data_IF_776482655796
#
_entry.id   IF_776482655796
#
_cell.length_a   1.000
_cell.length_b   1.000
_cell.length_c   1.000
_cell.angle_alpha   90.00
_cell.angle_beta   90.00
_cell.angle_gamma   90.00
#
_symmetry.space_group_name_H-M   'P 1'
#
loop_
_entity.id
_entity.type
_entity.pdbx_description
1 polymer ?
#
# COMPACT_ATOMS: atom_id res chain seq x y z
N UNK A 1 -16.28 -14.42 -44.87
CA UNK A 1 -14.61 -13.64 -44.05
C UNK A 1 -15.01 -13.80 -42.66
N UNK A 2 -14.32 -14.50 -41.87
CA UNK A 2 -15.12 -14.80 -39.78
C UNK A 2 -14.01 -13.63 -39.61
N UNK A 3 -15.03 -12.36 -39.35
CA UNK A 3 -14.11 -11.17 -37.69
C UNK A 3 -13.69 -12.22 -37.07
N UNK A 4 -12.30 -12.37 -36.90
CA UNK A 4 -12.29 -12.76 -35.75
C UNK A 4 -11.60 -11.69 -33.91
N UNK A 5 -13.13 -11.36 -33.93
CA UNK A 5 -12.99 -10.45 -32.64
C UNK A 5 -11.58 -10.66 -31.69
N UNK A 6 -10.80 -10.21 -31.40
CA UNK A 6 -9.72 -10.23 -30.35
C UNK A 6 -10.40 -10.54 -29.02
N UNK A 7 -10.01 -11.57 -28.32
CA UNK A 7 -10.94 -11.68 -27.19
C UNK A 7 -11.00 -10.03 -26.06
N UNK A 8 -11.73 -10.01 -25.36
CA UNK A 8 -11.97 -9.10 -24.49
C UNK A 8 -10.97 -8.71 -23.71
N UNK A 9 -10.31 -7.59 -23.37
CA UNK A 9 -8.87 -7.53 -22.26
C UNK A 9 -9.68 -8.14 -20.96
N UNK A 10 -8.64 -8.79 -20.30
CA UNK A 10 -8.34 -9.27 -18.88
C UNK A 10 -7.63 -8.04 -17.75
N UNK A 11 -8.12 -7.08 -17.42
CA UNK A 11 -7.49 -6.04 -16.89
C UNK A 11 -6.22 -6.84 -15.36
N UNK A 12 -6.78 -7.60 -15.00
CA UNK A 12 -6.23 -8.56 -13.55
C UNK A 12 -4.96 -9.47 -14.62
N UNK A 13 -5.06 -9.97 -15.87
CA UNK A 13 -3.71 -10.43 -16.42
C UNK A 13 -2.93 -9.30 -17.14
N UNK A 14 -3.19 -7.99 -17.28
CA UNK A 14 -2.76 -6.61 -17.90
C UNK A 14 -1.42 -6.30 -16.76
N UNK A 15 -2.56 -6.16 -15.25
CA UNK A 15 -1.54 -5.52 -13.95
C UNK A 15 -0.56 -6.93 -13.72
N UNK A 16 -1.31 -8.00 -13.78
CA UNK A 16 -0.03 -9.09 -13.12
C UNK A 16 1.63 -8.92 -14.84
N UNK A 17 0.88 -8.57 -15.73
CA UNK A 17 1.99 -8.89 -17.51
C UNK A 17 3.12 -7.40 -17.02
N UNK A 18 2.39 -6.42 -16.31
CA UNK A 18 2.86 -5.21 -16.32
C UNK A 18 3.68 -5.40 -14.63
N UNK A 19 3.28 -6.06 -13.78
CA UNK A 19 4.61 -5.81 -12.51
C UNK A 19 5.53 -6.97 -12.97
N UNK A 20 4.98 -8.09 -14.10
CA UNK A 20 6.15 -9.01 -14.54
C UNK A 20 7.18 -7.93 -15.41
N UNK A 21 6.58 -7.41 -16.40
CA UNK A 21 7.21 -6.11 -17.41
C UNK A 21 8.80 -5.64 -16.12
N UNK A 22 7.72 -4.82 -15.03
CA UNK A 22 8.70 -4.10 -14.43
C UNK A 22 9.64 -4.75 -13.94
N UNK A 23 9.73 -5.88 -13.37
CA UNK A 23 10.68 -6.99 -12.90
C UNK A 23 11.53 -7.23 -14.23
N UNK A 24 10.80 -7.91 -15.11
CA UNK A 24 11.96 -8.57 -16.09
C UNK A 24 12.13 -7.44 -17.09
N UNK A 25 12.03 -6.62 -17.14
CA UNK A 25 12.72 -5.65 -17.91
C UNK A 25 13.19 -4.26 -17.25
N UNK A 26 12.89 -3.69 -16.20
CA UNK A 26 13.24 -2.58 -15.45
C UNK A 26 14.77 -3.14 -14.13
N UNK A 27 14.24 -4.18 -14.26
CA UNK A 27 15.27 -4.41 -13.17
C UNK A 27 14.54 -4.61 -11.24
N UNK A 28 13.51 -3.90 -11.32
CA UNK A 28 12.60 -4.03 -9.94
C UNK A 28 12.08 -5.14 -9.42
N UNK A 29 12.98 -6.05 -8.57
CA UNK A 29 12.97 -6.82 -8.46
C UNK A 29 12.10 -6.86 -6.85
N UNK A 30 12.18 -8.00 -5.90
CA UNK A 30 11.55 -7.98 -4.74
C UNK A 30 12.31 -7.18 -3.82
N UNK A 31 13.78 -7.57 -3.70
CA UNK A 31 14.81 -6.83 -3.37
C UNK A 31 15.29 -5.56 -3.64
N UNK A 32 14.96 -4.97 -4.48
CA UNK A 32 15.16 -3.56 -5.46
C UNK A 32 13.78 -3.04 -4.29
N UNK A 33 12.45 -3.72 -4.84
CA UNK A 33 11.31 -3.16 -3.89
C UNK A 33 11.21 -3.15 -1.96
N UNK A 34 11.99 -3.53 -1.43
CA UNK A 34 12.19 -3.59 -0.21
C UNK A 34 13.31 -2.58 0.18
N UNK A 35 13.90 -2.14 -0.66
CA UNK A 35 14.82 -0.48 -0.43
C UNK A 35 13.67 0.67 -0.11
N UNK A 36 12.44 0.89 -0.77
CA UNK A 36 11.68 1.46 -0.68
C UNK A 36 10.50 1.65 -0.05
N UNK A 37 11.19 2.30 1.22
CA UNK A 37 10.68 1.60 3.01
C UNK A 37 9.73 3.16 3.34
N UNK A 38 9.83 4.12 2.56
CA UNK A 38 8.98 5.40 2.34
C UNK A 38 8.00 5.71 1.93
N UNK A 39 7.26 4.65 1.38
CA UNK A 39 5.76 4.87 0.52
C UNK A 39 6.20 5.23 -0.97
N UNK A 40 7.46 5.00 -1.41
CA UNK A 40 7.94 5.38 -2.78
C UNK A 40 7.35 4.64 -3.94
N UNK A 41 6.84 3.08 -3.70
CA UNK A 41 6.04 2.71 -4.72
C UNK A 41 4.40 3.17 -4.53
N UNK A 42 3.70 3.46 -3.52
CA UNK A 42 2.45 3.75 -3.58
C UNK A 42 3.07 5.48 -4.46
N UNK A 43 3.58 6.13 -4.33
CA UNK A 43 3.69 7.58 -4.41
C UNK A 43 3.76 7.62 -5.93
N UNK A 44 4.81 6.23 -6.65
CA UNK A 44 4.94 6.83 -7.56
C UNK A 44 3.51 6.16 -8.97
N UNK A 45 2.76 5.25 -7.61
CA UNK A 45 1.40 4.66 -8.41
C UNK A 45 0.83 5.90 -8.57
N UNK A 46 0.50 6.86 -7.63
CA UNK A 46 -0.18 7.98 -7.32
C UNK A 46 -0.35 8.53 -8.35
N UNK A 47 1.27 8.77 -8.90
CA UNK A 47 1.44 9.94 -10.04
C UNK A 47 1.39 9.20 -11.51
N UNK A 48 1.40 8.25 -11.56
CA UNK A 48 0.42 7.58 -12.98
C UNK A 48 -1.01 7.66 -12.45
N UNK A 49 -1.34 7.43 -11.30
CA UNK A 49 -2.78 7.72 -11.53
C UNK A 49 -3.49 9.06 -11.62
N UNK A 50 -2.85 10.05 -11.39
CA UNK A 50 -2.67 11.37 -11.39
C UNK A 50 -2.65 11.58 -12.80
N UNK A 51 -1.92 11.11 -13.51
CA UNK A 51 -1.44 11.63 -14.68
C UNK A 51 -2.58 10.80 -15.60
N UNK A 52 -3.43 9.80 -15.55
CA UNK A 52 -4.72 9.23 -16.35
C UNK A 52 -5.18 9.98 -16.48
N UNK A 53 -5.54 10.59 -14.72
CA UNK A 53 -6.75 11.78 -14.71
C UNK A 53 -6.37 12.68 -15.47
N UNK A 54 -5.63 13.79 -15.05
CA UNK A 54 -5.46 14.63 -15.63
C UNK A 54 -5.17 14.70 -17.33
N UNK A 55 -4.93 13.81 -18.13
CA UNK A 55 -4.60 13.54 -19.66
C UNK A 55 -6.17 13.27 -20.00
N UNK A 56 -6.92 12.62 -19.09
CA UNK A 56 -8.78 12.61 -19.90
C UNK A 56 -9.34 14.24 -19.57
N UNK A 57 -8.52 14.77 -18.51
CA UNK A 57 -9.31 16.32 -18.94
C UNK A 57 -7.88 17.30 -19.93
N UNK A 58 -7.15 16.89 -20.37
CA UNK A 58 -6.47 17.41 -21.77
C UNK A 58 -5.38 17.96 -21.32
N UNK A 59 -4.88 17.99 -19.66
CA UNK A 59 -3.61 18.61 -19.08
C UNK A 59 -2.50 17.91 -19.76
N UNK A 60 -1.40 18.73 -19.25
CA UNK A 60 0.10 17.93 -19.73
C UNK A 60 0.62 17.40 -18.72
N UNK A 61 1.07 15.81 -19.24
CA UNK A 61 1.30 14.82 -18.36
C UNK A 61 2.82 14.67 -18.25
N UNK A 62 3.94 15.60 -19.51
CA UNK A 62 4.95 14.89 -20.10
C UNK A 62 6.29 15.26 -18.75
N UNK A 63 5.75 15.92 -17.70
CA UNK A 63 6.66 16.24 -16.71
C UNK A 63 6.05 15.51 -15.44
N UNK A 64 6.57 14.61 -14.78
CA UNK A 64 6.20 14.20 -13.73
C UNK A 64 5.60 15.35 -12.27
N UNK A 65 4.84 14.71 -11.67
CA UNK A 65 4.37 15.23 -10.48
C UNK A 65 5.04 15.78 -9.37
N UNK A 66 4.52 16.79 -9.00
CA UNK A 66 5.09 16.93 -7.46
C UNK A 66 6.00 16.22 -6.31
N UNK A 67 4.69 14.87 -6.51
CA UNK A 67 4.96 13.94 -5.45
C UNK A 67 5.50 12.72 -5.90
N UNK A 68 6.15 12.69 -6.99
CA UNK A 68 6.83 11.94 -7.85
C UNK A 68 7.96 11.37 -6.93
N UNK A 69 8.49 10.22 -6.71
CA UNK A 69 9.71 9.84 -5.73
C UNK A 69 11.29 9.65 -6.31
N UNK A 70 10.85 9.49 -7.61
CA UNK A 70 11.90 8.65 -8.22
C UNK A 70 12.60 10.12 -9.63
N UNK A 71 13.59 9.47 -9.86
CA UNK A 71 14.45 10.55 -10.63
C UNK A 71 13.31 11.05 -12.30
N UNK A 72 13.62 12.18 -12.68
CA UNK A 72 12.26 12.32 -13.88
C UNK A 72 12.30 11.03 -14.92
N UNK A 73 13.49 10.77 -15.34
CA UNK A 73 13.61 9.96 -16.59
C UNK A 73 12.95 8.69 -16.24
N UNK A 74 12.80 8.43 -15.05
CA UNK A 74 11.71 7.19 -14.64
C UNK A 74 10.48 7.50 -15.01
N UNK A 75 9.86 8.45 -15.37
CA UNK A 75 8.35 8.75 -15.62
C UNK A 75 8.37 8.88 -17.02
N UNK A 76 7.33 7.75 -17.80
CA UNK A 76 7.11 7.53 -18.72
C UNK A 76 5.49 7.53 -19.16
N UNK A 77 4.77 7.92 -18.80
CA UNK A 77 3.45 8.01 -18.90
C UNK A 77 2.68 7.73 -20.67
N UNK A 78 1.91 7.15 -20.29
CA UNK A 78 1.62 7.05 -22.09
C UNK A 78 0.33 6.48 -22.57
N UNK A 79 -0.79 6.42 -21.63
CA UNK A 79 -1.95 7.04 -21.94
C UNK A 79 -3.11 6.00 -21.10
N UNK A 80 -4.41 6.56 -21.10
CA UNK A 80 -5.18 6.53 -19.48
C UNK A 80 -5.02 4.99 -19.15
N UNK A 81 -5.50 4.17 -19.97
CA UNK A 81 -5.15 2.57 -19.21
C UNK A 81 -4.04 2.16 -18.92
N UNK A 82 -2.77 2.48 -19.35
CA UNK A 82 -1.61 1.97 -19.61
C UNK A 82 -1.28 2.27 -18.39
N UNK A 83 -1.50 3.78 -17.60
CA UNK A 83 -1.02 4.22 -17.04
C UNK A 83 -1.56 3.62 -15.52
N UNK A 84 -3.26 3.75 -15.53
CA UNK A 84 -3.87 2.75 -14.67
C UNK A 84 -3.09 1.18 -14.15
N UNK A 85 -2.92 0.63 -15.19
CA UNK A 85 -2.07 -0.28 -15.23
C UNK A 85 -1.18 -0.24 -14.26
N UNK A 86 0.44 0.42 -14.97
CA UNK A 86 1.31 0.71 -13.84
C UNK A 86 1.03 1.22 -12.69
N UNK A 87 0.22 1.77 -12.58
CA UNK A 87 -0.20 3.05 -10.82
C UNK A 87 -0.51 1.06 -10.11
N UNK A 88 -1.09 0.40 -10.93
CA UNK A 88 -2.29 -1.16 -10.28
C UNK A 88 -0.83 -2.02 -9.89
N UNK A 89 0.27 -2.13 -11.02
CA UNK A 89 1.39 -3.07 -10.71
C UNK A 89 2.18 -2.44 -9.17
N UNK A 90 2.41 -0.64 -9.23
CA UNK A 90 3.00 -0.43 -8.06
C UNK A 90 2.89 -0.17 -7.20
N UNK A 91 1.18 -0.16 -7.17
CA UNK A 91 -0.01 -0.59 -5.72
C UNK A 91 0.53 -2.40 -5.25
N UNK A 92 0.46 -3.24 -6.31
CA UNK A 92 0.73 -4.66 -6.11
C UNK A 92 2.15 -4.51 -5.53
N UNK A 93 3.15 -4.18 -6.42
CA UNK A 93 4.31 -4.30 -5.55
C UNK A 93 4.67 -3.80 -4.24
N UNK A 94 4.21 -2.30 -3.48
CA UNK A 94 4.02 -1.89 -2.18
C UNK A 94 3.51 -3.17 -1.53
N UNK A 95 1.95 -3.57 -1.58
CA UNK A 95 1.51 -4.62 -0.78
C UNK A 95 2.97 -5.90 -0.89
N UNK A 96 2.88 -6.49 -1.96
CA UNK A 96 3.91 -7.64 -1.86
C UNK A 96 5.12 -7.40 -1.05
N UNK A 97 5.62 -6.06 -0.87
CA UNK A 97 7.00 -5.15 0.01
C UNK A 97 6.23 -6.01 1.40
N UNK A 98 5.21 -4.73 2.01
CA UNK A 98 4.68 -4.79 2.85
C UNK A 98 4.72 -6.16 3.75
N UNK A 99 3.55 -6.69 2.75
CA UNK A 99 3.84 -8.68 3.22
C UNK A 99 4.68 -9.19 3.35
N UNK A 100 5.91 -9.31 3.03
CA UNK A 100 7.28 -9.40 3.24
C UNK A 100 7.43 -9.12 4.39
N UNK A 101 7.76 -7.46 5.08
CA UNK A 101 8.22 -7.27 5.98
C UNK A 101 7.27 -7.60 7.11
N UNK A 102 5.95 -7.63 7.08
CA UNK A 102 5.64 -8.40 8.03
C UNK A 102 5.71 -9.98 8.52
N UNK A 103 5.83 -10.67 7.17
CA UNK A 103 6.38 -12.25 7.64
C UNK A 103 7.71 -11.93 8.27
N UNK A 104 8.79 -10.90 7.69
CA UNK A 104 10.06 -10.96 8.64
C UNK A 104 10.05 -10.60 9.88
N UNK A 105 9.14 -9.51 10.27
CA UNK A 105 9.05 -8.90 11.52
C UNK A 105 8.30 -9.33 12.56
N UNK A 106 7.43 -10.00 12.09
CA UNK A 106 5.92 -10.61 12.77
C UNK A 106 4.93 -9.64 13.23
N UNK A 107 5.14 -8.54 12.09
CA UNK A 107 4.01 -7.61 12.48
C UNK A 107 3.05 -7.53 11.92
N UNK A 108 1.69 -8.36 12.28
CA UNK A 108 0.34 -8.38 11.92
C UNK A 108 -0.41 -8.43 12.95
N UNK A 109 -1.82 -7.90 12.90
CA UNK A 109 -2.80 -7.39 13.50
C UNK A 109 -3.18 -8.79 13.85
N UNK A 110 -3.44 -9.01 15.40
CA UNK A 110 -3.99 -10.41 15.46
C UNK A 110 -5.82 -10.57 15.13
N UNK A 111 -6.46 -9.24 15.01
CA UNK A 111 -7.40 -9.56 14.51
C UNK A 111 -7.86 -9.88 13.23
N UNK A 112 -7.25 -9.20 12.45
CA UNK A 112 -7.51 -9.59 11.19
C UNK A 112 -6.53 -10.15 10.09
N UNK A 113 -5.56 -10.61 10.88
CA UNK A 113 -4.02 -11.18 10.29
C UNK A 113 -3.52 -9.73 8.98
N UNK A 114 -3.90 -9.18 8.62
CA UNK A 114 -2.89 -7.52 7.73
C UNK A 114 -1.92 -7.40 8.80
N UNK A 115 -1.19 -7.13 7.95
CA UNK A 115 0.15 -6.06 7.94
C UNK A 115 -0.03 -5.19 9.12
N UNK A 116 0.29 -4.64 9.79
CA UNK A 116 0.38 -3.72 10.32
C UNK A 116 1.79 -2.64 9.53
N UNK A 117 1.36 -1.33 9.23
CA UNK A 117 2.35 -0.43 8.56
C UNK A 117 2.91 0.70 9.09
N UNK A 118 4.38 1.11 8.94
CA UNK A 118 4.94 2.42 9.09
C UNK A 118 3.70 3.52 9.61
N UNK A 119 3.69 4.05 10.24
CA UNK A 119 2.28 5.45 10.83
C UNK A 119 1.00 4.41 11.20
N UNK A 120 0.88 3.31 11.00
CA UNK A 120 -0.71 2.85 11.14
C UNK A 120 -1.04 2.93 12.69
N UNK A 121 -2.12 3.71 13.04
CA UNK A 121 -2.76 3.77 14.42
C UNK A 121 -3.17 2.58 14.98
N UNK A 122 -2.58 2.01 16.19
CA UNK A 122 -2.34 0.40 16.58
C UNK A 122 -2.70 0.92 18.32
N UNK A 123 -2.54 -0.12 18.72
CA UNK A 123 -2.61 -0.78 19.99
C UNK A 123 -2.21 -1.61 20.66
N UNK A 124 -0.78 -2.21 21.36
CA UNK A 124 -0.34 -3.30 21.80
C UNK A 124 -0.90 -3.67 23.17
N UNK A 125 -0.87 -5.13 22.91
CA UNK A 125 -1.07 -5.38 24.16
C UNK A 125 -0.08 -6.28 24.86
N UNK A 126 0.60 -5.40 25.99
CA UNK A 126 1.41 -5.07 27.03
C UNK A 126 1.23 -6.52 27.85
N UNK A 127 0.53 -7.73 27.97
CA UNK A 127 0.31 -8.71 28.27
C UNK A 127 0.23 -9.71 28.05
N UNK A 128 -0.19 -10.38 27.19
CA UNK A 128 0.27 -11.27 26.24
C UNK A 128 1.44 -11.07 24.86
N UNK A 129 1.62 -9.66 24.48
CA UNK A 129 1.79 -9.75 23.47
C UNK A 129 1.04 -9.48 22.12
N UNK A 130 1.09 -8.62 21.25
CA UNK A 130 0.54 -8.68 20.12
C UNK A 130 0.16 -6.97 19.77
N UNK A 131 -0.55 -7.17 18.82
CA UNK A 131 -0.94 -5.72 17.66
C UNK A 131 -2.32 -5.58 17.38
N UNK A 132 -2.62 -4.51 17.51
CA UNK A 132 -3.94 -4.76 16.64
C UNK A 132 -4.36 -3.17 16.20
N UNK A 133 -4.77 -3.39 14.77
CA UNK A 133 -5.29 -2.12 14.42
C UNK A 133 -6.41 -1.84 14.94
N UNK A 134 -5.89 0.01 15.29
CA UNK A 134 -6.81 0.53 15.41
C UNK A 134 -8.41 0.63 15.61
N UNK A 135 -8.48 0.58 14.17
CA UNK A 135 -10.10 0.00 13.56
C UNK A 135 -10.90 -1.32 14.05
N UNK A 136 -9.62 -2.28 13.99
CA UNK A 136 -9.78 -3.72 14.91
C UNK A 136 -10.04 -4.23 16.00
N UNK A 137 -9.80 -2.92 16.72
CA UNK A 137 -10.35 -2.89 18.32
C UNK A 137 -11.39 -2.16 18.56
N UNK A 138 -12.63 -3.04 18.92
CA UNK A 138 -13.79 -2.18 18.49
C UNK A 138 -13.87 -0.77 20.05
N UNK A 139 -14.74 0.22 20.06
CA UNK A 139 -15.19 0.53 21.36
C UNK A 139 -15.23 0.31 22.44
N UNK A 140 -14.93 -0.92 22.57
CA UNK A 140 -15.01 -1.30 24.12
C UNK A 140 -14.54 -1.13 24.64
N UNK A 141 -14.60 -0.47 26.12
CA UNK A 141 -13.39 0.40 26.95
C UNK A 141 -13.19 -0.59 28.06
N UNK A 142 -13.77 -1.80 27.60
CA UNK A 142 -13.01 -2.91 28.97
C UNK A 142 -12.09 -3.88 28.41
N UNK A 143 -11.76 -3.47 26.85
CA UNK A 143 -10.59 -4.05 26.17
C UNK A 143 -9.03 -3.33 26.95
N UNK A 144 -9.20 -2.26 27.69
CA UNK A 144 -7.96 -1.35 27.78
C UNK A 144 -7.79 -1.05 29.37
N UNK A 145 -6.39 -1.34 29.56
CA UNK A 145 -5.99 -1.50 30.97
C UNK A 145 -4.93 -0.20 30.72
N UNK A 146 -4.79 0.43 32.49
CA UNK A 146 -3.87 1.28 32.67
C UNK A 146 -2.79 0.62 32.17
N UNK A 147 -1.26 1.50 32.97
CA UNK A 147 0.18 0.94 32.54
C UNK A 147 0.58 -0.19 33.70
N UNK A 148 -0.53 -0.56 34.57
CA UNK A 148 -0.02 -1.33 35.88
C UNK A 148 -1.41 -2.72 34.94
N UNK A 149 -1.60 -2.93 33.78
CA UNK A 149 -2.57 -3.77 33.63
C UNK A 149 -3.75 -3.72 34.12
N UNK A 150 -4.10 -2.97 35.38
CA UNK A 150 -5.48 -2.72 35.45
C UNK A 150 -6.86 -2.35 34.75
N UNK A 151 -7.94 -2.88 34.16
CA UNK A 151 -9.11 -2.43 33.35
C UNK A 151 -9.33 -0.71 34.07
N UNK A 152 -9.78 0.19 32.54
CA UNK A 152 -9.61 1.69 32.96
C UNK A 152 -10.76 1.59 33.38
N UNK A 153 -11.09 2.69 34.41
CA UNK A 153 -12.38 3.11 35.15
C UNK A 153 -13.66 3.16 33.84
N UNK A 154 -14.48 2.71 34.68
CA UNK A 154 -16.19 2.90 34.22
C UNK A 154 -16.00 4.49 33.42
N UNK A 155 -16.33 4.94 31.71
CA UNK A 155 -16.50 6.21 31.71
C UNK A 155 -15.44 6.69 31.07
N UNK A 156 -14.04 6.19 31.50
CA UNK A 156 -13.32 6.75 30.65
C UNK A 156 -13.09 7.02 29.49
N UNK A 157 -12.65 7.50 28.51
CA UNK A 157 -12.71 8.03 27.18
C UNK A 157 -11.65 6.77 26.77
N UNK A 158 -11.65 6.40 25.39
CA UNK A 158 -11.09 5.12 24.91
C UNK A 158 -9.73 5.93 24.75
N UNK A 159 -8.79 5.17 24.82
CA UNK A 159 -7.44 5.97 24.57
C UNK A 159 -6.86 6.35 23.07
N UNK A 160 -6.17 7.17 22.71
CA UNK A 160 -5.42 7.24 22.06
C UNK A 160 -4.98 6.44 21.26
N UNK A 161 -4.86 5.87 20.18
CA UNK A 161 -3.83 4.66 19.76
C UNK A 161 -2.32 5.38 19.56
N UNK A 162 -1.22 4.06 19.31
CA UNK A 162 -0.15 4.25 19.40
C UNK A 162 0.51 4.36 17.64
N UNK A 163 1.41 4.96 16.85
CA UNK A 163 2.04 5.11 16.36
C UNK A 163 2.49 3.71 15.66
N UNK A 164 2.22 2.76 14.62
CA UNK A 164 3.37 1.35 14.51
C UNK A 164 4.87 1.81 13.74
N UNK A 165 5.59 1.40 14.24
CA UNK A 165 7.01 2.03 13.74
C UNK A 165 7.94 0.52 13.08
N UNK A 166 8.10 0.51 12.39
CA UNK A 166 9.12 -0.64 11.75
C UNK A 166 10.43 -0.34 12.14
#
# INVERSE_FOLDING_TARGET
MTSRTAPPRNPIADVIGERNRQITKEGWTEDHDDQHTGRELAAAAEGYLASAISRADGEDVSAPPEGWPFAPEWWKPKGYYADLKRAAALILAEMERIDRLAEREGCRCEACNEPLYDGDPYFGDDVNGGAYHDHCLGDDIDAFTDGEGNPLPPGTPRPAPSRYTV
#
